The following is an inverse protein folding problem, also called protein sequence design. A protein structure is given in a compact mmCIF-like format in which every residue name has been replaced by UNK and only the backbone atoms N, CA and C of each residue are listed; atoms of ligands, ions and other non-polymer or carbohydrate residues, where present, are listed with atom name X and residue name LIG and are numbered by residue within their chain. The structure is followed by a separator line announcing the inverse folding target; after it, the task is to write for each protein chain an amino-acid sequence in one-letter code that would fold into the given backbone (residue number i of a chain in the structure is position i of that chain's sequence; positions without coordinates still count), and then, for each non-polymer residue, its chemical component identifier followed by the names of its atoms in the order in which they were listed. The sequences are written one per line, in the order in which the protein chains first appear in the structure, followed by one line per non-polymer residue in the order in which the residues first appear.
data_IF_771806266910
#
_entry.id   IF_771806266910
#
_cell.length_a   1.000
_cell.length_b   1.000
_cell.length_c   1.000
_cell.angle_alpha   90.00
_cell.angle_beta   90.00
_cell.angle_gamma   90.00
#
_symmetry.space_group_name_H-M   'P 1'
#
loop_
_entity.id
_entity.type
_entity.pdbx_description
1 polymer ?
#
# COMPACT_ATOMS: atom_id res chain seq x y z
N UNK A 1 -4.55 10.76 -9.20
CA UNK A 1 -4.38 10.73 -7.58
C UNK A 1 -5.03 9.70 -6.95
N UNK A 2 -3.99 8.92 -6.50
CA UNK A 2 -4.52 8.02 -5.16
C UNK A 2 -4.84 8.72 -4.02
N UNK A 3 -6.04 8.62 -3.60
CA UNK A 3 -5.97 9.02 -2.21
C UNK A 3 -5.92 8.25 -1.21
N UNK A 4 -4.59 8.31 -0.15
CA UNK A 4 -4.47 7.63 0.55
C UNK A 4 -4.82 7.72 2.16
N UNK A 5 -5.96 8.24 1.78
CA UNK A 5 -6.49 8.56 3.14
C UNK A 5 -6.70 7.81 4.40
N UNK A 6 -6.48 6.10 4.08
CA UNK A 6 -6.99 5.10 5.08
C UNK A 6 -6.27 4.77 6.09
N UNK A 7 -4.56 5.74 5.82
CA UNK A 7 -3.60 5.45 7.01
C UNK A 7 -3.81 6.62 8.09
N UNK A 8 -4.74 6.64 8.50
CA UNK A 8 -4.55 7.94 9.84
C UNK A 8 -6.00 7.14 10.67
N UNK A 9 -5.34 6.45 11.30
CA UNK A 9 -5.26 6.00 12.82
C UNK A 9 -4.58 6.28 13.86
N UNK A 10 -4.82 7.30 14.41
CA UNK A 10 -4.10 7.67 15.88
C UNK A 10 -2.97 6.92 16.62
N UNK A 11 -2.06 7.94 16.34
CA UNK A 11 -0.64 7.85 17.32
C UNK A 11 0.74 7.88 16.88
N UNK A 12 0.81 7.30 15.75
CA UNK A 12 2.18 6.82 15.42
C UNK A 12 2.74 7.34 13.51
N UNK A 13 2.83 8.60 13.49
CA UNK A 13 2.68 9.39 12.36
C UNK A 13 3.77 8.83 11.59
N UNK A 14 5.18 8.54 12.04
CA UNK A 14 6.44 8.61 11.48
C UNK A 14 6.66 7.28 10.58
N UNK A 15 6.12 5.92 11.12
CA UNK A 15 6.58 4.63 10.62
C UNK A 15 5.46 4.60 9.36
N UNK A 16 4.26 5.40 9.41
CA UNK A 16 3.24 5.65 8.30
C UNK A 16 3.63 5.58 6.99
N UNK A 17 4.77 7.03 6.96
CA UNK A 17 5.24 7.75 6.46
C UNK A 17 6.13 6.72 5.45
N UNK A 18 7.07 6.21 6.24
CA UNK A 18 8.21 5.43 5.61
C UNK A 18 7.54 4.12 4.46
N UNK A 19 6.17 3.38 5.26
CA UNK A 19 5.81 2.38 4.47
C UNK A 19 5.36 3.38 3.62
N UNK A 20 4.29 4.32 3.65
CA UNK A 20 3.77 4.78 2.64
C UNK A 20 4.76 4.89 1.02
N UNK A 21 5.63 5.44 1.61
CA UNK A 21 6.97 5.80 0.66
C UNK A 21 7.11 4.38 0.07
N UNK A 22 7.27 3.45 0.01
CA UNK A 22 7.87 2.48 0.15
C UNK A 22 7.23 1.82 -0.67
N UNK A 23 5.63 1.81 -0.65
CA UNK A 23 4.57 1.14 -1.35
C UNK A 23 4.49 1.62 -2.56
N UNK A 24 4.45 3.46 -2.44
CA UNK A 24 4.52 4.02 -4.07
C UNK A 24 5.23 4.23 -4.80
N UNK A 25 6.57 4.05 -4.01
CA UNK A 25 7.64 3.97 -4.72
C UNK A 25 7.50 2.48 -5.89
N UNK A 26 7.65 1.11 -5.36
CA UNK A 26 7.32 0.08 -5.63
C UNK A 26 6.05 -0.27 -6.83
N UNK A 27 4.40 0.54 -6.70
CA UNK A 27 3.54 0.87 -7.46
C UNK A 27 4.26 1.37 -8.33
N UNK A 28 4.69 2.61 -8.63
CA UNK A 28 5.42 3.42 -9.68
C UNK A 28 6.38 2.58 -10.21
N UNK A 29 6.84 2.23 -10.05
CA UNK A 29 8.34 1.80 -10.82
C UNK A 29 7.28 0.04 -11.55
N UNK A 30 6.59 -0.58 -10.82
CA UNK A 30 6.29 -1.96 -11.51
C UNK A 30 4.38 -1.99 -12.61
N UNK A 31 3.82 -0.80 -12.20
CA UNK A 31 2.41 -1.13 -12.14
C UNK A 31 2.27 0.64 -12.47
N UNK A 32 2.82 1.60 -13.18
CA UNK A 32 2.55 2.75 -13.44
C UNK A 32 1.39 2.57 -14.39
N UNK A 33 0.15 3.94 -13.97
CA UNK A 33 -0.97 4.18 -14.25
C UNK A 33 -2.20 3.11 -13.70
N UNK A 34 -1.84 2.23 -12.58
CA UNK A 34 -2.31 1.73 -12.29
C UNK A 34 -3.25 2.06 -10.73
N UNK A 35 -4.50 2.13 -10.78
CA UNK A 35 -5.36 2.89 -9.96
C UNK A 35 -5.17 1.66 -8.47
N UNK A 36 -5.33 2.05 -7.59
CA UNK A 36 -5.69 1.90 -6.19
C UNK A 36 -6.70 1.46 -6.10
N UNK A 37 -7.60 0.23 -6.05
CA UNK A 37 -8.88 0.46 -6.04
C UNK A 37 -9.18 0.33 -4.32
N UNK A 38 -8.85 -0.44 -3.40
CA UNK A 38 -8.68 -0.23 -2.12
C UNK A 38 -7.55 -0.66 -1.46
N UNK A 39 -7.26 -0.88 -0.16
CA UNK A 39 -6.43 -0.80 0.57
C UNK A 39 -6.94 -1.46 1.99
N UNK A 40 -6.36 -2.39 2.85
CA UNK A 40 -6.68 -3.46 3.64
C UNK A 40 -5.33 -3.53 4.38
N UNK A 41 -5.43 -2.94 5.71
CA UNK A 41 -4.11 -3.11 6.56
C UNK A 41 -5.20 -4.66 7.42
N UNK A 42 -4.10 -5.79 7.74
CA UNK A 42 -4.42 -6.60 8.57
C UNK A 42 -3.22 -6.81 9.35
N UNK A 43 -3.06 -6.41 10.76
CA UNK A 43 -2.69 -6.40 11.71
C UNK A 43 -0.65 -5.80 11.35
N UNK A 44 -0.11 -7.06 10.63
CA UNK A 44 1.42 -6.79 10.40
C UNK A 44 0.62 -6.87 9.06
N UNK A 45 0.23 -6.92 8.30
CA UNK A 45 0.53 -6.81 6.51
C UNK A 45 -0.21 -5.64 5.74
N UNK A 46 -0.47 -4.94 4.49
CA UNK A 46 -1.05 -4.52 3.91
C UNK A 46 -1.16 -4.84 2.82
N UNK A 47 -2.60 -5.30 2.38
CA UNK A 47 -3.07 -5.71 0.96
C UNK A 47 -3.81 -4.53 0.24
N UNK A 48 -3.62 -4.35 -0.82
CA UNK A 48 -3.55 -3.50 -1.63
C UNK A 48 -4.30 -4.08 -2.90
N UNK A 49 -5.59 -3.59 -3.81
CA UNK A 49 -6.03 -4.20 -4.50
C UNK A 49 -6.31 -3.45 -5.59
N UNK A 50 -5.50 -3.41 -6.95
CA UNK A 50 -5.43 -2.72 -7.90
C UNK A 50 -6.79 -2.67 -8.88
N UNK A 51 -7.37 -1.20 -9.50
CA UNK A 51 -8.55 -1.22 -10.30
C UNK A 51 -8.27 -2.79 -11.59
N UNK A 52 -7.10 -3.37 -11.50
CA UNK A 52 -6.79 -3.90 -13.17
C UNK A 52 -7.22 -5.30 -12.24
N UNK A 53 -7.22 -5.79 -11.05
CA UNK A 53 -7.58 -7.21 -10.25
C UNK A 53 -6.16 -7.78 -9.58
N UNK A 54 -5.55 -6.84 -9.99
CA UNK A 54 -4.01 -7.37 -9.11
C UNK A 54 -4.26 -6.99 -7.87
N UNK A 55 -4.03 -7.96 -7.17
CA UNK A 55 -3.59 -7.87 -5.46
C UNK A 55 -2.42 -8.03 -4.67
N UNK A 56 -1.72 -6.64 -4.03
CA UNK A 56 -0.59 -6.73 -4.00
C UNK A 56 -0.66 -6.69 -2.59
N UNK A 57 0.32 -7.84 -2.18
CA UNK A 57 0.31 -7.89 -0.42
C UNK A 57 2.04 -7.48 -0.13
N UNK A 58 1.75 -6.23 1.08
CA UNK A 58 3.16 -5.62 1.48
C UNK A 58 3.16 -6.26 3.15
N UNK A 59 4.53 -6.15 3.93
CA UNK A 59 4.23 -6.16 5.02
C UNK A 59 4.43 -4.69 5.76
N UNK A 60 4.12 -5.45 7.19
CA UNK A 60 3.84 -3.98 8.50
C UNK A 60 5.20 -2.71 7.84
N UNK A 61 6.26 -3.29 7.27
CA UNK A 61 7.35 -2.33 7.53
C UNK A 61 7.26 -1.88 5.41
N UNK A 62 5.74 -2.21 5.01
CA UNK A 62 5.89 -2.08 3.33
C UNK A 62 6.81 -2.31 2.47
N UNK A 63 7.27 -3.31 2.59
CA UNK A 63 7.50 -4.69 2.22
C UNK A 63 7.09 -5.53 1.17
N UNK A 64 7.17 -5.27 0.12
CA UNK A 64 6.39 -6.51 -0.95
C UNK A 64 6.72 -7.61 -0.58
N UNK A 65 5.43 -8.66 -0.54
CA UNK A 65 5.95 -9.79 0.04
C UNK A 65 5.33 -10.52 -1.14
N UNK A 66 4.19 -10.80 -1.66
CA UNK A 66 3.62 -11.05 -2.94
C UNK A 66 2.75 -10.23 -3.45
N UNK A 67 2.56 -10.94 -4.78
CA UNK A 67 1.00 -10.70 -5.89
C UNK A 67 0.45 -11.91 -5.87
N UNK A 68 -1.27 -11.25 -5.73
CA UNK A 68 -1.95 -12.34 -6.11
C UNK A 68 -3.01 -11.81 -7.58
#
# INVERSE_FOLDING_TARGET
MVNWSLIRNNGRKTSSHKIRKNIVSFMTMHYPCSVVQSIEKKYNAYKIELMSGISLVFDANGSFIKTH
#
